data_IF_686824084605
#
_entry.id   IF_686824084605
#
_cell.length_a   1.000
_cell.length_b   1.000
_cell.length_c   1.000
_cell.angle_alpha   90.00
_cell.angle_beta   90.00
_cell.angle_gamma   90.00
#
_symmetry.space_group_name_H-M   'P 1'
#
loop_
_entity.id
_entity.type
_entity.pdbx_description
1 polymer ?
#
# COMPACT_ATOMS: atom_id res chain seq x y z
N UNK A 1 1.75 -8.35 -19.60
CA UNK A 1 2.38 -8.92 -18.26
C UNK A 1 3.45 -8.39 -18.31
N UNK A 2 3.87 -8.07 -17.22
CA UNK A 2 5.15 -7.29 -16.59
C UNK A 2 6.32 -8.71 -16.47
N UNK A 3 7.16 -8.50 -17.50
CA UNK A 3 8.32 -9.54 -17.45
C UNK A 3 9.70 -9.93 -16.79
N UNK A 4 9.58 -7.85 -16.28
CA UNK A 4 10.83 -7.40 -15.70
C UNK A 4 10.49 -7.05 -14.45
N UNK A 5 11.41 -8.04 -13.66
CA UNK A 5 11.56 -8.56 -11.90
C UNK A 5 11.44 -7.17 -11.53
N UNK A 6 13.14 -6.60 -11.58
CA UNK A 6 13.68 -5.17 -11.01
C UNK A 6 13.22 -4.04 -11.32
N UNK A 7 12.29 -3.63 -12.49
CA UNK A 7 11.56 -3.09 -12.74
C UNK A 7 10.19 -2.72 -11.83
N UNK A 8 9.69 -4.17 -11.43
CA UNK A 8 8.37 -4.36 -10.07
C UNK A 8 9.43 -3.74 -8.91
N UNK A 9 10.20 -4.05 -8.62
CA UNK A 9 11.24 -3.44 -7.38
C UNK A 9 11.15 -2.04 -7.26
N UNK A 10 11.68 -1.78 -8.45
CA UNK A 10 12.01 -0.11 -8.63
C UNK A 10 10.79 0.02 -7.80
N UNK A 11 9.59 -0.20 -8.94
CA UNK A 11 8.32 0.61 -8.70
C UNK A 11 8.08 0.40 -7.38
N UNK A 12 8.21 -0.69 -6.87
CA UNK A 12 7.61 -0.66 -5.25
C UNK A 12 8.71 0.12 -4.16
N UNK A 13 9.77 0.22 -4.78
CA UNK A 13 10.89 1.10 -4.11
C UNK A 13 10.64 2.80 -4.09
N UNK A 14 9.91 3.13 -5.34
CA UNK A 14 9.42 4.19 -5.82
C UNK A 14 8.23 5.23 -4.87
N UNK A 15 7.40 3.98 -4.89
CA UNK A 15 6.07 3.70 -4.53
C UNK A 15 6.04 3.83 -2.79
N UNK A 16 6.92 3.33 -2.14
CA UNK A 16 7.24 3.19 -0.72
C UNK A 16 7.73 4.74 -0.15
N UNK A 17 8.87 5.06 -1.56
CA UNK A 17 9.58 6.89 -0.86
C UNK A 17 7.98 7.67 -0.90
N UNK A 18 7.67 7.45 -2.14
CA UNK A 18 6.73 8.66 -2.62
C UNK A 18 5.46 8.20 -1.26
N UNK A 19 4.87 7.09 -0.96
CA UNK A 19 4.02 6.72 0.22
C UNK A 19 4.76 7.71 1.92
N UNK A 20 6.29 7.03 2.26
CA UNK A 20 6.58 8.13 3.27
C UNK A 20 6.67 9.85 3.13
N UNK A 21 6.86 10.05 2.05
CA UNK A 21 7.10 11.39 2.06
C UNK A 21 5.77 12.09 2.26
N UNK A 22 4.59 11.35 1.33
CA UNK A 22 3.17 11.88 1.83
C UNK A 22 3.15 12.19 3.32
N UNK A 23 3.43 11.04 4.27
CA UNK A 23 3.19 10.63 5.35
C UNK A 23 3.89 11.81 6.34
N UNK A 24 5.11 12.39 5.97
CA UNK A 24 5.82 13.30 6.41
C UNK A 24 5.30 14.47 6.67
N UNK A 25 4.20 14.79 5.86
CA UNK A 25 3.72 16.03 5.30
C UNK A 25 2.48 16.35 6.43
N UNK A 26 1.54 15.11 6.28
CA UNK A 26 0.22 14.66 6.94
C UNK A 26 0.09 15.36 8.42
N UNK A 27 -0.48 16.27 8.55
CA UNK A 27 -1.22 16.46 10.07
C UNK A 27 -2.03 16.09 10.35
N UNK A 28 -2.15 15.86 12.30
CA UNK A 28 -3.40 15.32 12.65
C UNK A 28 -4.75 15.49 12.40
N UNK A 29 -5.27 17.12 11.91
CA UNK A 29 -6.14 17.24 11.70
C UNK A 29 -6.92 17.12 10.41
N UNK A 30 -6.05 17.34 9.45
CA UNK A 30 -6.67 16.84 7.92
C UNK A 30 -6.35 14.98 7.50
N UNK A 31 -6.48 14.62 8.80
CA UNK A 31 -7.12 12.84 8.64
C UNK A 31 -8.42 12.87 9.02
N UNK A 32 -9.10 13.78 9.08
CA UNK A 32 -10.47 14.18 9.03
C UNK A 32 -11.21 14.23 7.45
N UNK A 33 -10.50 15.30 6.59
CA UNK A 33 -11.11 14.94 5.56
C UNK A 33 -11.35 13.98 4.83
N UNK A 34 -12.61 14.32 4.19
CA UNK A 34 -13.01 13.70 3.17
C UNK A 34 -12.48 13.80 1.93
N UNK A 35 -12.11 12.56 1.66
CA UNK A 35 -11.49 12.52 0.20
C UNK A 35 -12.39 11.42 -0.90
N UNK A 36 -12.96 10.94 -0.17
CA UNK A 36 -13.57 10.25 -1.31
C UNK A 36 -15.30 9.63 -1.13
N UNK A 37 -16.29 10.39 -1.40
CA UNK A 37 -18.09 10.55 -0.87
C UNK A 37 -18.62 9.14 -1.54
N UNK A 38 -18.05 8.31 -2.36
CA UNK A 38 -18.70 7.47 -3.21
C UNK A 38 -18.88 6.10 -2.01
N UNK A 39 -18.37 6.00 -0.93
CA UNK A 39 -18.68 5.08 0.15
C UNK A 39 -19.47 5.54 0.85
N UNK A 40 -20.49 3.83 1.94
CA UNK A 40 -21.14 4.42 3.18
C UNK A 40 -20.69 4.02 4.24
N UNK A 41 -20.13 4.57 5.37
CA UNK A 41 -19.66 5.75 5.75
C UNK A 41 -18.29 6.42 4.20
N UNK A 42 -18.31 8.08 4.28
CA UNK A 42 -17.25 8.32 3.48
C UNK A 42 -15.69 8.23 3.90
N UNK A 43 -15.07 7.71 3.03
CA UNK A 43 -13.58 7.67 3.33
C UNK A 43 -13.15 8.84 3.36
N UNK A 44 -12.45 8.99 5.17
CA UNK A 44 -11.44 9.99 5.13
C UNK A 44 -9.92 10.05 4.79
N UNK A 45 -9.28 10.57 5.05
CA UNK A 45 -8.33 10.48 4.48
C UNK A 45 -7.08 9.33 5.16
N UNK A 46 -7.90 9.47 6.61
CA UNK A 46 -7.24 8.52 7.30
C UNK A 46 -7.42 7.12 7.61
N UNK A 47 -8.84 6.79 6.99
CA UNK A 47 -9.36 5.76 6.60
C UNK A 47 -8.23 5.32 5.38
N UNK A 48 -8.01 5.88 4.40
CA UNK A 48 -7.54 5.32 3.04
C UNK A 48 -5.65 5.17 3.52
N UNK A 49 -5.44 6.16 4.10
CA UNK A 49 -3.96 5.73 5.03
C UNK A 49 -3.84 4.69 5.11
N UNK A 50 -4.58 4.27 6.70
CA UNK A 50 -4.20 2.69 7.19
C UNK A 50 -4.84 2.06 5.89
N UNK A 51 -6.03 2.10 5.48
CA UNK A 51 -6.31 0.64 4.13
C UNK A 51 -5.53 0.49 2.98
N UNK A 52 -4.18 1.54 2.73
CA UNK A 52 -3.10 1.38 1.94
C UNK A 52 -2.56 0.99 2.70
N UNK A 53 -1.71 0.93 3.75
CA UNK A 53 -1.28 0.03 4.50
C UNK A 53 -1.44 -1.30 4.38
N UNK A 54 -2.68 -1.24 5.93
CA UNK A 54 -2.83 -2.88 5.81
C UNK A 54 -3.30 -3.62 4.29
N UNK A 55 -3.44 -3.18 2.82
CA UNK A 55 -3.33 -3.46 2.15
C UNK A 55 -2.35 -3.92 1.50
N UNK A 56 -1.27 -3.23 1.96
CA UNK A 56 0.09 -3.62 1.17
C UNK A 56 0.88 -4.41 2.26
N UNK A 57 0.60 -4.85 3.72
CA UNK A 57 1.07 -5.80 4.64
C UNK A 57 0.57 -7.13 3.98
N UNK A 58 -1.14 -7.07 4.28
CA UNK A 58 -1.84 -8.20 3.71
C UNK A 58 -1.48 -8.91 2.53
N UNK A 59 -0.62 -8.44 1.16
CA UNK A 59 -0.05 -9.05 0.40
C UNK A 59 1.50 -9.24 0.20
N UNK A 60 2.29 -8.79 1.02
CA UNK A 60 3.36 -8.96 1.49
C UNK A 60 3.32 -10.54 1.98
N UNK A 61 2.29 -10.94 3.15
CA UNK A 61 1.82 -12.20 3.48
C UNK A 61 1.21 -13.06 2.62
N UNK A 62 0.72 -13.09 1.71
CA UNK A 62 -0.50 -13.71 0.29
C UNK A 62 0.90 -14.18 -0.68
N UNK A 63 2.14 -12.88 -0.54
CA UNK A 63 4.18 -13.82 -1.73
C UNK A 63 4.24 -14.36 -0.92
N UNK A 64 4.83 -14.71 0.23
CA UNK A 64 5.41 -15.76 1.07
C UNK A 64 4.53 -16.46 1.00
N UNK A 65 3.14 -16.55 1.27
CA UNK A 65 2.29 -18.22 1.05
C UNK A 65 2.26 -18.67 -0.79
N UNK A 66 2.41 -17.55 -1.49
CA UNK A 66 2.27 -18.03 -2.86
C UNK A 66 3.69 -18.71 -3.40
N UNK A 67 4.69 -17.96 -2.63
CA UNK A 67 6.45 -18.83 -2.90
C UNK A 67 6.23 -19.92 -2.27
N UNK A 68 5.48 -20.04 -1.55
CA UNK A 68 5.74 -21.59 -0.25
C UNK A 68 5.17 -23.05 -1.35
N UNK A 69 3.84 -22.00 -1.67
CA UNK A 69 3.33 -22.99 -2.57
C UNK A 69 3.77 -23.50 -4.15
N UNK A 70 4.76 -22.74 -4.39
CA UNK A 70 5.41 -23.12 -5.84
C UNK A 70 7.07 -23.75 -5.46
N UNK A 71 7.26 -24.24 -3.86
CA UNK A 71 8.16 -25.08 -3.77
C UNK A 71 9.26 -23.99 -3.61
N UNK A 72 9.36 -22.77 -3.58
CA UNK A 72 10.65 -21.44 -3.22
C UNK A 72 10.63 -21.44 -1.94
N UNK A 73 11.81 -22.38 -1.38
CA UNK A 73 12.05 -22.49 0.33
C UNK A 73 13.20 -21.80 0.82
N UNK A 74 14.19 -20.53 0.07
CA UNK A 74 15.01 -19.85 0.12
C UNK A 74 14.51 -18.53 0.85
#
# INVERSE_FOLDING_TARGET
MVTDIDFLKGYLSDAVAATIAYLSKVNEDSLDDVVDENWIPAVKRGNRLVSIIDDAAMHSGQTVYARRLLGRED
#
